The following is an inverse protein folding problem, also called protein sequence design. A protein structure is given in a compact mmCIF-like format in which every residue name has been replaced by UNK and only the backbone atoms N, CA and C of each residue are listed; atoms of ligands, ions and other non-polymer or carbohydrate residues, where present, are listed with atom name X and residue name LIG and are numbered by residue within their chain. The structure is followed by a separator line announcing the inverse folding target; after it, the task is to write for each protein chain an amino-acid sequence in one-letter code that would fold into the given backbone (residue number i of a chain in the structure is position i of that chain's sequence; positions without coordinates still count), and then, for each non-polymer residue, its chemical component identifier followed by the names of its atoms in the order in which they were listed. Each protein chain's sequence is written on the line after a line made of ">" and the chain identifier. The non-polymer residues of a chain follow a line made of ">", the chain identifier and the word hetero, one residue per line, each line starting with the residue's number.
data_IF_467696874128
#
_entry.id   IF_467696874128
#
_cell.length_a   1.000
_cell.length_b   1.000
_cell.length_c   1.000
_cell.angle_alpha   90.00
_cell.angle_beta   90.00
_cell.angle_gamma   90.00
#
_symmetry.space_group_name_H-M   'P 1'
#
loop_
_entity.id
_entity.type
_entity.pdbx_description
1 polymer ?
#
# COMPACT_ATOMS: atom_id res chain seq x y z
N UNK A 1 10.79 -10.35 3.08
CA UNK A 1 10.91 -8.93 1.89
C UNK A 1 11.62 -9.46 0.97
N UNK A 2 11.31 -10.00 -0.16
CA UNK A 2 12.19 -10.45 -1.43
C UNK A 2 10.98 -9.29 -2.76
N UNK A 3 10.87 -8.23 -2.65
CA UNK A 3 10.70 -7.81 -4.06
C UNK A 3 12.68 -7.77 -4.32
N UNK A 4 13.17 -7.92 -5.27
CA UNK A 4 14.51 -8.33 -5.99
C UNK A 4 15.37 -6.72 -6.39
N UNK A 5 14.43 -6.02 -7.05
CA UNK A 5 14.68 -4.60 -7.44
C UNK A 5 14.47 -4.15 -6.56
N UNK A 6 13.28 -3.35 -6.35
CA UNK A 6 12.92 -2.27 -5.19
C UNK A 6 11.73 -3.12 -4.03
N UNK A 7 11.95 -1.78 -2.86
CA UNK A 7 11.37 -1.88 -1.87
C UNK A 7 9.93 -1.27 -2.03
N UNK A 8 8.83 -2.28 -0.93
CA UNK A 8 7.30 -1.18 -1.26
C UNK A 8 7.32 0.13 -1.27
N UNK A 9 8.38 1.19 -0.36
CA UNK A 9 8.31 2.45 -0.18
C UNK A 9 9.05 2.54 -1.74
N UNK A 10 9.89 2.31 -2.32
CA UNK A 10 10.87 2.91 -3.28
C UNK A 10 9.43 3.06 -4.46
N UNK A 11 8.50 1.87 -4.86
CA UNK A 11 7.64 1.66 -5.35
C UNK A 11 6.50 2.61 -5.94
N UNK A 12 5.97 2.98 -4.11
CA UNK A 12 5.09 3.90 -3.90
C UNK A 12 5.53 5.24 -4.34
N UNK A 13 6.50 5.47 -4.54
CA UNK A 13 7.39 6.61 -4.46
C UNK A 13 7.31 6.73 -5.62
N UNK A 14 7.80 6.07 -6.54
CA UNK A 14 7.81 6.20 -7.96
C UNK A 14 6.71 5.96 -8.64
N UNK A 15 5.53 5.08 -8.37
CA UNK A 15 3.89 5.00 -8.57
C UNK A 15 3.47 6.65 -8.56
N UNK A 16 3.80 7.29 -7.60
CA UNK A 16 3.36 8.67 -7.31
C UNK A 16 3.70 9.95 -8.08
N UNK A 17 4.89 9.57 -8.24
CA UNK A 17 5.59 10.27 -9.69
C UNK A 17 4.90 10.14 -10.75
N UNK A 18 4.95 8.86 -11.08
CA UNK A 18 4.27 8.61 -12.40
C UNK A 18 2.96 9.40 -12.52
N UNK A 19 2.29 8.47 -11.71
CA UNK A 19 0.85 9.19 -11.68
C UNK A 19 0.01 9.86 -10.00
N UNK A 20 0.26 11.37 -10.01
CA UNK A 20 0.16 11.22 -8.56
C UNK A 20 -1.42 10.90 -8.05
N UNK A 21 -2.08 10.87 -8.75
CA UNK A 21 -3.77 10.40 -8.20
C UNK A 21 -3.79 8.60 -8.19
N UNK A 22 -2.54 7.76 -8.58
CA UNK A 22 -2.68 6.20 -8.66
C UNK A 22 -3.32 5.97 -6.89
N UNK A 23 -4.04 5.10 -6.76
CA UNK A 23 -4.46 4.31 -5.14
C UNK A 23 -3.45 3.51 -5.08
N UNK A 24 -3.09 3.30 -4.01
CA UNK A 24 -2.13 2.57 -3.12
C UNK A 24 -2.92 1.70 -1.86
N UNK A 25 -2.83 0.15 -2.05
CA UNK A 25 -2.63 0.17 -0.62
C UNK A 25 -1.53 -1.04 -0.44
N UNK A 26 -1.04 -0.73 0.61
CA UNK A 26 0.27 -1.18 0.98
C UNK A 26 0.06 -2.55 1.72
N UNK A 27 0.50 -3.62 1.36
CA UNK A 27 0.66 -5.26 1.74
C UNK A 27 1.95 -5.26 2.21
N UNK A 28 1.94 -5.31 3.98
CA UNK A 28 3.10 -5.45 4.59
C UNK A 28 2.51 -6.26 5.45
N UNK A 29 4.29 -7.14 5.89
CA UNK A 29 3.72 -8.44 7.48
C UNK A 29 4.41 -8.13 8.27
N UNK A 30 5.51 -6.47 8.35
CA UNK A 30 5.73 -6.15 9.39
C UNK A 30 5.67 -4.50 9.04
N UNK A 31 4.52 -4.02 9.99
CA UNK A 31 4.09 -2.85 10.37
C UNK A 31 5.24 -1.78 10.45
N UNK A 32 5.88 -2.63 11.55
CA UNK A 32 6.87 -1.95 12.43
C UNK A 32 8.04 -1.15 12.08
N UNK A 33 8.39 -1.43 10.16
CA UNK A 33 9.68 -1.03 9.90
C UNK A 33 9.26 -0.21 8.89
N UNK A 34 8.47 0.36 7.89
CA UNK A 34 7.73 1.23 7.44
C UNK A 34 7.72 2.09 8.23
N UNK A 35 7.81 3.56 8.11
CA UNK A 35 6.98 4.97 8.87
C UNK A 35 5.87 4.56 8.00
N UNK A 36 4.85 4.09 8.31
CA UNK A 36 3.56 3.67 7.62
C UNK A 36 2.67 4.96 8.05
N UNK A 37 3.27 5.26 9.31
CA UNK A 37 2.70 6.92 9.28
C UNK A 37 3.37 8.17 8.68
N UNK A 38 4.32 8.22 7.52
CA UNK A 38 4.89 8.72 6.90
C UNK A 38 4.23 8.39 5.31
N UNK A 39 3.46 6.74 5.01
CA UNK A 39 3.28 6.71 3.70
C UNK A 39 1.71 7.21 3.76
N UNK A 40 1.25 7.11 4.91
CA UNK A 40 -0.59 7.74 5.03
C UNK A 40 -0.77 9.38 5.32
N UNK A 41 0.62 10.43 5.26
CA UNK A 41 0.74 11.14 5.07
C UNK A 41 0.86 11.64 3.60
N UNK A 42 1.66 11.31 3.05
CA UNK A 42 1.87 10.97 1.13
C UNK A 42 0.64 10.44 0.86
N UNK A 43 -0.47 10.23 1.24
CA UNK A 43 -1.95 9.78 0.43
C UNK A 43 -2.08 8.10 0.25
N UNK A 44 -1.17 7.61 0.94
CA UNK A 44 -1.50 6.43 1.00
C UNK A 44 -3.21 5.66 1.09
N UNK A 45 -3.86 5.19 0.64
CA UNK A 45 -5.38 4.95 1.13
C UNK A 45 -5.43 4.28 2.16
N UNK A 46 -5.01 2.67 2.32
CA UNK A 46 -4.54 1.59 3.16
C UNK A 46 -3.50 0.82 3.22
N UNK A 47 -3.29 -0.35 4.68
CA UNK A 47 -2.52 -0.82 4.78
C UNK A 47 -3.13 -1.96 4.87
N UNK A 48 -2.95 -3.15 3.98
CA UNK A 48 -3.31 -4.39 4.91
C UNK A 48 -2.03 -5.02 4.83
N UNK A 49 -2.46 -5.78 6.31
CA UNK A 49 -1.47 -6.71 6.86
C UNK A 49 -1.50 -8.27 6.31
N UNK A 50 -0.37 -8.38 6.57
CA UNK A 50 -0.10 -10.10 6.04
C UNK A 50 -0.05 -11.00 7.30
N UNK A 51 -0.16 -12.22 7.88
CA UNK A 51 -1.29 -12.70 6.28
C UNK A 51 -2.55 -12.09 6.43
N UNK A 52 -3.33 -12.09 5.09
CA UNK A 52 -4.62 -11.49 4.95
C UNK A 52 -5.49 -12.45 4.53
N UNK A 53 -6.94 -12.63 4.36
CA UNK A 53 -8.14 -13.22 3.54
C UNK A 53 -8.51 -12.83 2.31
N UNK A 54 -8.91 -13.43 1.72
CA UNK A 54 -9.57 -13.16 0.59
C UNK A 54 -10.45 -11.76 0.49
N UNK A 55 -11.47 -12.08 1.51
CA UNK A 55 -12.82 -11.25 2.01
C UNK A 55 -11.91 -10.08 2.37
N UNK A 56 -10.72 -10.20 3.13
CA UNK A 56 -10.33 -8.67 4.09
C UNK A 56 -9.65 -7.69 2.61
N UNK A 57 -9.23 -8.83 1.64
CA UNK A 57 -8.41 -7.92 0.40
C UNK A 57 -9.63 -6.90 0.03
N UNK A 58 -10.94 -8.22 -0.57
CA UNK A 58 -12.15 -7.50 -1.06
C UNK A 58 -12.94 -6.18 -0.73
N UNK A 59 -13.11 -6.11 0.91
CA UNK A 59 -13.35 -5.04 1.37
C UNK A 59 -12.43 -3.81 1.43
N UNK A 60 -11.54 -4.16 1.20
CA UNK A 60 -10.40 -3.02 1.57
C UNK A 60 -10.61 -2.23 -0.02
N UNK A 61 -10.38 -2.84 -1.06
CA UNK A 61 -10.47 -2.63 -2.37
C UNK A 61 -11.67 -1.91 -2.76
N UNK A 62 -13.13 -2.48 -2.22
CA UNK A 62 -13.82 -2.00 -2.49
C UNK A 62 -14.20 -0.27 -1.90
N UNK A 63 -13.81 -0.07 -0.66
CA UNK A 63 -13.32 1.23 0.40
C UNK A 63 -12.76 2.46 -0.69
N UNK A 64 -12.17 2.21 -1.41
CA UNK A 64 -11.41 3.08 -2.75
C UNK A 64 -11.74 2.93 -4.17
N UNK A 65 -12.29 2.06 -4.95
CA UNK A 65 -12.94 1.93 -5.99
C UNK A 65 -14.60 2.48 -5.67
N UNK A 66 -14.64 3.55 -6.80
CA UNK A 66 -16.31 3.83 -6.79
C UNK A 66 -16.93 3.03 -7.48
N UNK A 67 -18.02 2.64 -7.55
CA UNK A 67 -19.41 1.94 -7.90
C UNK A 67 -19.38 1.89 -9.35
#
# INVERSE_FOLDING_TARGET
>A
MNMPVMNGLETFQQLKRLNPTVKVILCTGYASNYSVSNLLRDGLQGVLEKPFTAEQLLETVAKYIPS
#
